data_IF_130478170388
#
_entry.id   IF_130478170388
#
_cell.length_a   1.000
_cell.length_b   1.000
_cell.length_c   1.000
_cell.angle_alpha   90.00
_cell.angle_beta   90.00
_cell.angle_gamma   90.00
#
_symmetry.space_group_name_H-M   'P 1'
#
loop_
_entity.id
_entity.type
_entity.pdbx_description
1 polymer ?
#
# COMPACT_ATOMS: atom_id res chain seq x y z
N UNK A 1 16.61 -7.16 -15.86
CA UNK A 1 16.68 -7.99 -14.87
C UNK A 1 15.47 -8.84 -15.15
N UNK A 2 16.64 -10.30 -14.68
CA UNK A 2 15.66 -11.75 -15.16
C UNK A 2 14.73 -11.99 -14.01
N UNK A 3 13.01 -12.68 -14.28
CA UNK A 3 12.44 -12.91 -13.03
C UNK A 3 12.79 -13.67 -11.85
N UNK A 4 14.03 -14.54 -12.41
CA UNK A 4 14.25 -15.61 -10.75
C UNK A 4 15.62 -14.67 -10.14
N UNK A 5 16.31 -14.00 -10.61
CA UNK A 5 16.97 -13.29 -10.22
C UNK A 5 16.39 -12.35 -9.12
N UNK A 6 15.86 -12.06 -9.67
CA UNK A 6 14.51 -10.73 -8.96
C UNK A 6 13.91 -11.31 -7.91
N UNK A 7 13.54 -12.87 -7.84
CA UNK A 7 12.79 -13.19 -7.24
C UNK A 7 14.14 -13.69 -5.81
N UNK A 8 15.12 -13.96 -6.21
CA UNK A 8 16.16 -14.17 -5.36
C UNK A 8 16.56 -12.66 -4.53
N UNK A 9 16.57 -11.44 -4.95
CA UNK A 9 17.33 -10.55 -4.55
C UNK A 9 15.71 -9.94 -3.27
N UNK A 10 14.27 -10.07 -3.93
CA UNK A 10 13.55 -9.86 -2.85
C UNK A 10 13.47 -10.98 -1.72
N UNK A 11 13.74 -12.02 -1.59
CA UNK A 11 14.23 -12.73 -0.65
C UNK A 11 14.95 -12.49 0.27
N UNK A 12 16.56 -12.13 -0.18
CA UNK A 12 17.54 -11.31 0.27
C UNK A 12 17.24 -9.67 1.61
N UNK A 13 16.24 -9.12 0.81
CA UNK A 13 15.35 -7.86 0.87
C UNK A 13 14.50 -8.07 1.92
N UNK A 14 13.77 -8.82 1.87
CA UNK A 14 12.61 -8.92 2.64
C UNK A 14 13.65 -9.83 4.38
N UNK A 15 14.87 -10.18 4.40
CA UNK A 15 15.41 -10.75 5.73
C UNK A 15 15.98 -8.93 6.24
N UNK A 16 16.64 -8.56 5.23
CA UNK A 16 17.54 -7.37 5.42
C UNK A 16 16.45 -6.38 6.19
N UNK A 17 15.53 -6.47 5.59
CA UNK A 17 14.18 -5.09 5.55
C UNK A 17 13.52 -5.60 7.79
N UNK A 18 13.62 -6.69 7.60
CA UNK A 18 13.41 -7.13 8.61
C UNK A 18 14.02 -7.02 9.90
N UNK A 19 15.25 -7.32 9.64
CA UNK A 19 16.18 -7.05 10.26
C UNK A 19 16.19 -5.24 10.95
N UNK A 20 16.12 -4.50 9.59
CA UNK A 20 16.21 -2.85 10.24
C UNK A 20 14.58 -2.80 10.65
N UNK A 21 13.76 -3.39 10.96
CA UNK A 21 12.57 -3.32 10.94
C UNK A 21 12.70 -2.93 12.62
N UNK A 22 13.24 -4.46 13.46
CA UNK A 22 13.60 -4.80 14.70
C UNK A 22 14.87 -3.67 14.82
N UNK A 23 15.94 -3.47 14.63
CA UNK A 23 17.09 -2.61 14.66
C UNK A 23 16.14 -0.86 14.87
N UNK A 24 15.41 -0.58 14.13
CA UNK A 24 14.72 0.79 14.22
C UNK A 24 13.70 0.71 15.05
N UNK A 25 13.20 -0.24 15.79
CA UNK A 25 11.85 -0.35 16.45
C UNK A 25 11.22 0.38 15.89
N UNK A 26 11.06 0.30 14.58
CA UNK A 26 9.62 0.30 13.31
C UNK A 26 8.38 -0.20 14.25
N UNK A 27 6.79 0.72 14.36
CA UNK A 27 6.24 0.42 14.89
C UNK A 27 6.20 -0.68 16.08
N UNK A 28 7.12 0.10 17.24
CA UNK A 28 7.13 0.17 18.68
C UNK A 28 6.92 1.27 19.07
N UNK A 29 6.08 2.59 18.86
CA UNK A 29 5.98 3.70 19.34
C UNK A 29 4.62 3.50 20.11
N UNK A 30 4.64 3.76 21.60
CA UNK A 30 3.63 4.11 22.40
C UNK A 30 3.17 5.25 22.43
N UNK A 31 1.74 5.09 21.96
CA UNK A 31 1.37 6.85 21.76
C UNK A 31 0.06 6.95 23.13
N UNK A 32 0.70 8.03 23.41
CA UNK A 32 -0.56 8.77 24.48
C UNK A 32 -1.74 8.52 23.83
N UNK A 33 -2.66 8.23 24.83
CA UNK A 33 -3.86 8.26 24.41
C UNK A 33 -4.61 7.43 23.23
N UNK A 34 -3.95 6.35 22.79
CA UNK A 34 -4.51 5.67 21.64
C UNK A 34 -4.78 3.93 22.66
N UNK A 35 -5.44 3.64 22.06
CA UNK A 35 -6.06 2.22 23.06
C UNK A 35 -5.09 1.05 22.47
N UNK A 36 -5.05 -0.09 22.80
CA UNK A 36 -4.04 -0.97 22.94
C UNK A 36 -4.07 -1.78 21.22
N UNK A 37 -5.22 -1.49 20.44
CA UNK A 37 -5.59 -2.03 19.77
C UNK A 37 -5.49 -1.27 18.46
N UNK A 38 -5.34 -0.14 18.83
CA UNK A 38 -4.64 1.39 18.05
C UNK A 38 -2.99 1.10 17.18
N UNK A 39 -2.34 0.99 18.89
CA UNK A 39 -1.32 0.78 18.63
C UNK A 39 -0.60 -0.34 17.77
N UNK A 40 -1.82 -1.86 17.93
CA UNK A 40 -1.32 -2.87 17.29
C UNK A 40 -1.44 -2.51 15.95
N UNK A 41 -2.70 -1.68 15.61
CA UNK A 41 -3.09 -1.98 14.11
C UNK A 41 -2.07 -0.56 13.20
N UNK A 42 -1.61 0.28 14.47
CA UNK A 42 -0.24 1.21 13.70
C UNK A 42 0.94 0.39 13.57
N UNK A 43 0.93 -0.45 14.66
CA UNK A 43 2.89 -1.53 14.31
C UNK A 43 2.42 -2.05 13.34
N UNK A 44 1.52 -2.63 12.98
CA UNK A 44 1.47 -3.61 11.75
C UNK A 44 1.48 -2.33 10.40
N UNK A 45 0.59 -1.39 10.42
CA UNK A 45 0.73 -0.72 9.52
C UNK A 45 2.04 -0.08 9.21
N UNK A 46 3.14 0.06 10.08
CA UNK A 46 4.40 0.33 9.81
C UNK A 46 5.43 -0.58 9.21
N UNK A 47 5.31 -1.29 9.75
CA UNK A 47 5.95 -2.51 9.45
C UNK A 47 5.71 -3.41 8.20
N UNK A 48 4.55 -3.34 7.74
CA UNK A 48 3.30 -3.90 6.06
C UNK A 48 4.38 -2.63 5.23
N UNK A 49 4.13 -1.51 5.78
CA UNK A 49 4.41 -0.35 4.70
C UNK A 49 5.89 -0.08 4.76
N UNK A 50 6.45 -0.66 5.99
CA UNK A 50 8.03 -0.29 5.71
C UNK A 50 8.73 -1.29 4.96
N UNK A 51 8.47 -2.30 4.87
CA UNK A 51 8.63 -3.64 4.40
C UNK A 51 8.52 -3.16 2.90
N UNK A 52 7.06 -2.73 2.30
CA UNK A 52 6.33 -2.97 0.66
C UNK A 52 7.40 -1.53 -0.14
N UNK A 53 7.33 -0.44 0.73
CA UNK A 53 7.92 0.91 0.26
C UNK A 53 9.59 0.54 0.42
N UNK A 54 10.79 -0.23 1.15
CA UNK A 54 11.80 -0.12 0.71
C UNK A 54 11.83 -1.11 -0.47
N UNK A 55 11.25 -2.40 -0.15
CA UNK A 55 11.34 -3.35 -1.61
C UNK A 55 11.19 -2.56 -2.41
N UNK A 56 10.54 -1.86 -2.94
CA UNK A 56 9.88 -0.54 -4.27
C UNK A 56 11.26 -0.07 -4.24
N UNK A 57 11.93 0.59 -3.36
CA UNK A 57 13.06 1.38 -3.87
C UNK A 57 14.18 0.44 -4.13
N UNK A 58 14.55 -0.50 -3.37
CA UNK A 58 15.61 -1.36 -3.83
C UNK A 58 15.54 -2.15 -5.33
N UNK A 59 14.06 -2.49 -5.70
CA UNK A 59 14.10 -2.93 -6.65
C UNK A 59 14.24 -1.86 -7.99
N UNK A 60 13.65 -0.70 -7.69
CA UNK A 60 13.91 0.37 -8.55
C UNK A 60 15.40 0.79 -8.85
N UNK A 61 16.33 0.55 -7.52
CA UNK A 61 17.79 0.82 -7.78
C UNK A 61 18.40 -0.57 -8.38
N UNK A 62 17.75 -1.52 -8.24
CA UNK A 62 18.68 -2.86 -8.66
C UNK A 62 18.59 -2.74 -10.76
N UNK A 63 17.33 -1.94 -10.91
CA UNK A 63 16.77 -1.96 -12.63
C UNK A 63 16.47 -0.32 -12.39
N UNK A 64 17.50 0.13 -12.86
CA UNK A 64 17.02 1.84 -13.10
C UNK A 64 16.58 2.10 -14.81
N UNK A 65 16.18 0.92 -15.49
CA UNK A 65 15.67 1.51 -16.81
C UNK A 65 14.14 1.79 -16.39
N UNK A 66 13.78 2.54 -17.56
CA UNK A 66 12.18 2.82 -17.08
C UNK A 66 11.27 1.63 -17.25
N UNK A 67 11.71 0.60 -18.09
CA UNK A 67 11.16 -1.05 -17.91
C UNK A 67 10.89 -1.32 -16.30
N UNK A 68 12.38 -1.48 -15.62
CA UNK A 68 12.66 -2.28 -14.49
C UNK A 68 12.05 -0.80 -12.89
N UNK A 69 12.05 0.27 -13.29
CA UNK A 69 11.12 1.10 -12.54
C UNK A 69 9.62 1.13 -12.57
N UNK A 70 9.03 0.75 -13.95
CA UNK A 70 7.53 0.56 -13.64
C UNK A 70 6.82 -1.11 -13.78
N UNK A 71 8.33 -2.06 -13.74
CA UNK A 71 7.81 -3.05 -13.04
C UNK A 71 7.99 -2.56 -11.30
N UNK A 72 8.65 -2.27 -10.95
CA UNK A 72 9.26 -1.91 -9.22
C UNK A 72 7.41 -1.17 -8.89
N UNK A 73 6.95 -0.34 -9.81
CA UNK A 73 5.78 0.82 -9.16
C UNK A 73 4.44 -0.57 -9.52
N UNK A 74 4.71 -1.52 -10.68
CA UNK A 74 3.35 -2.30 -10.28
C UNK A 74 3.69 -3.29 -9.41
N UNK A 75 4.78 -3.77 -8.96
CA UNK A 75 4.78 -4.89 -8.03
C UNK A 75 4.26 -3.87 -6.72
N UNK A 76 4.52 -2.74 -6.56
CA UNK A 76 4.67 -1.91 -5.44
C UNK A 76 2.54 -1.86 -5.04
N UNK A 77 2.54 -1.51 -6.00
CA UNK A 77 0.75 -1.14 -6.44
C UNK A 77 0.39 -2.98 -5.91
N UNK A 78 0.51 -3.97 -6.90
CA UNK A 78 0.03 -5.10 -5.87
C UNK A 78 0.41 -5.13 -4.73
N UNK A 79 1.40 -5.08 -4.55
CA UNK A 79 1.77 -4.92 -2.68
C UNK A 79 0.61 -4.34 -1.67
N UNK A 80 -0.10 -3.03 -2.55
CA UNK A 80 -0.97 -2.54 -2.04
C UNK A 80 -1.80 -2.82 -1.69
N UNK A 81 -2.21 -3.43 -3.20
CA UNK A 81 -3.83 -4.42 -3.12
C UNK A 81 -3.87 -5.22 -1.79
N UNK A 82 -2.48 -6.28 -1.65
CA UNK A 82 -2.71 -7.33 -0.68
C UNK A 82 -3.00 -6.43 0.17
N UNK A 83 -2.52 -4.96 1.11
CA UNK A 83 -2.26 -4.87 1.74
C UNK A 83 -3.73 -4.29 2.26
N UNK A 84 -4.81 -3.27 1.31
CA UNK A 84 -5.96 -2.85 1.20
C UNK A 84 -6.51 -4.26 1.56
N UNK A 85 -7.07 -5.19 1.08
CA UNK A 85 -7.99 -6.63 1.74
C UNK A 85 -7.37 -6.89 3.05
N UNK A 86 -5.93 -6.90 3.31
CA UNK A 86 -5.52 -7.05 4.71
C UNK A 86 -6.29 -6.62 5.37
N UNK A 87 -6.42 -5.13 5.36
CA UNK A 87 -6.64 -4.40 6.40
C UNK A 87 -8.54 -3.54 5.94
N UNK A 88 -8.88 -4.46 4.85
CA UNK A 88 -10.13 -4.09 4.94
C UNK A 88 -10.78 -5.04 5.60
N UNK A 89 -10.46 -6.64 5.72
CA UNK A 89 -10.64 -7.74 6.23
C UNK A 89 -10.56 -7.35 7.83
N UNK A 90 -9.75 -7.05 8.18
CA UNK A 90 -9.63 -6.60 9.69
C UNK A 90 -10.77 -5.22 9.91
N UNK A 91 -10.92 -4.41 9.44
CA UNK A 91 -12.23 -3.45 9.68
C UNK A 91 -13.74 -4.18 9.42
N UNK A 92 -13.72 -5.24 8.39
CA UNK A 92 -15.06 -6.24 8.25
C UNK A 92 -15.10 -6.88 9.39
N UNK A 93 -13.90 -8.10 10.46
CA UNK A 93 -14.59 -7.98 11.41
C UNK A 93 -14.51 -7.44 13.15
N UNK A 94 -14.43 -6.13 12.79
CA UNK A 94 -14.56 -5.48 13.41
C UNK A 94 -16.29 -4.69 13.35
N UNK A 95 -16.86 -4.68 12.69
CA UNK A 95 -18.35 -3.78 12.10
C UNK A 95 -19.31 -5.02 12.16
N UNK A 96 -20.49 -4.58 12.90
CA UNK A 96 -21.53 -5.49 12.73
C UNK A 96 -22.30 -5.63 11.49
N UNK A 97 -23.09 -6.34 11.06
CA UNK A 97 -23.92 -6.76 9.71
C UNK A 97 -24.12 -5.72 9.10
N UNK A 98 -24.84 -4.92 9.67
CA UNK A 98 -25.37 -3.73 8.79
C UNK A 98 -24.02 -3.02 8.34
N UNK A 99 -23.40 -2.13 9.34
CA UNK A 99 -22.28 -1.59 8.77
C UNK A 99 -21.44 -2.16 8.13
N UNK A 100 -21.32 -4.09 7.95
CA UNK A 100 -20.39 -4.60 7.24
C UNK A 100 -21.06 -4.07 5.53
N UNK A 101 -21.93 -4.33 5.81
CA UNK A 101 -23.12 -3.69 4.14
C UNK A 101 -22.77 -1.86 3.55
N UNK A 102 -22.44 -1.00 4.75
CA UNK A 102 -21.77 0.17 4.04
C UNK A 102 -20.62 -0.12 3.81
N UNK A 103 -19.43 -0.44 4.54
CA UNK A 103 -18.10 -0.94 3.98
C UNK A 103 -18.07 -1.53 3.04
N UNK A 104 -18.88 -2.42 2.79
CA UNK A 104 -18.85 -3.24 1.00
C UNK A 104 -19.15 -2.48 -0.13
N UNK A 105 -20.15 -1.36 0.09
CA UNK A 105 -20.50 -0.25 -0.81
C UNK A 105 -19.63 1.08 -1.07
N UNK A 106 -19.43 1.55 0.37
CA UNK A 106 -17.76 2.29 0.18
C UNK A 106 -17.04 1.21 -1.10
N UNK A 107 -16.51 0.16 -0.47
CA UNK A 107 -15.46 -0.28 -1.09
C UNK A 107 -15.52 -0.71 -2.59
N UNK A 108 -16.90 -1.06 -3.25
CA UNK A 108 -17.65 -1.49 -4.46
C UNK A 108 -17.08 0.36 -5.34
N UNK A 109 -17.85 1.38 -4.63
CA UNK A 109 -17.34 2.59 -5.07
C UNK A 109 -16.51 3.13 -5.42
N UNK A 110 -15.50 2.69 -4.41
CA UNK A 110 -13.97 3.05 -4.31
C UNK A 110 -13.65 2.14 -5.46
N UNK A 111 -13.70 1.40 -5.68
CA UNK A 111 -13.22 0.33 -7.27
C UNK A 111 -13.34 0.41 -8.44
N UNK A 112 -14.96 1.51 -8.37
CA UNK A 112 -15.03 2.03 -9.47
C UNK A 112 -15.02 3.50 -10.15
N UNK A 113 -14.67 4.10 -9.25
CA UNK A 113 -14.24 5.42 -9.12
C UNK A 113 -12.43 5.02 -9.18
N UNK A 114 -11.52 4.58 -8.85
CA UNK A 114 -10.17 4.00 -9.19
C UNK A 114 -9.74 3.37 -10.33
N UNK A 115 -11.08 2.59 -11.06
CA UNK A 115 -10.92 2.17 -12.51
C UNK A 115 -11.01 3.06 -13.65
N UNK A 116 -12.04 3.96 -13.02
CA UNK A 116 -12.43 5.50 -13.89
C UNK A 116 -11.23 6.16 -14.28
N UNK A 117 -10.37 6.29 -12.57
CA UNK A 117 -9.23 7.40 -12.92
C UNK A 117 -8.59 6.91 -13.67
N UNK A 118 -7.61 5.37 -13.60
CA UNK A 118 -7.09 4.55 -14.31
C UNK A 118 -7.19 5.21 -15.67
N UNK A 119 -8.00 4.92 -16.19
CA UNK A 119 -8.88 5.03 -17.66
C UNK A 119 -8.18 6.43 -17.99
N UNK A 120 -9.00 7.46 -17.35
CA UNK A 120 -8.71 8.73 -17.49
C UNK A 120 -7.05 9.00 -17.06
N UNK A 121 -6.24 8.32 -16.39
CA UNK A 121 -5.20 9.19 -16.31
C UNK A 121 -3.93 8.86 -17.35
N UNK A 122 -3.96 7.40 -17.77
CA UNK A 122 -3.23 6.81 -18.81
C UNK A 122 -3.74 7.28 -20.35
N UNK A 123 -4.50 7.90 -20.31
CA UNK A 123 -5.41 8.64 -21.77
C UNK A 123 -4.19 9.79 -21.50
N UNK A 124 -4.28 10.13 -20.03
CA UNK A 124 -3.31 11.81 -20.49
C UNK A 124 -1.91 11.46 -20.77
N UNK A 125 -1.12 10.27 -20.61
CA UNK A 125 0.52 10.11 -21.13
C UNK A 125 0.15 9.73 -22.62
N UNK A 126 -1.17 9.87 -23.55
CA UNK A 126 -0.77 10.47 -25.05
C UNK A 126 -0.56 11.94 -25.33
N UNK A 127 0.63 11.56 -25.80
CA UNK A 127 1.16 13.12 -26.76
C UNK A 127 0.80 14.17 -26.98
N UNK A 128 -0.41 14.27 -27.28
CA UNK A 128 -1.18 15.42 -27.41
C UNK A 128 -1.57 16.15 -26.17
N UNK A 129 -1.63 14.93 -25.04
CA UNK A 129 -1.72 15.96 -23.68
C UNK A 129 -0.83 16.54 -22.54
N UNK A 130 0.54 15.32 -22.91
CA UNK A 130 1.43 15.83 -22.16
C UNK A 130 3.12 15.58 -22.79
N UNK A 131 2.79 15.25 -23.83
CA UNK A 131 4.28 15.25 -24.43
C UNK A 131 4.41 13.45 -24.61
N UNK A 132 3.95 12.83 -23.76
CA UNK A 132 4.11 11.32 -23.65
C UNK A 132 5.80 11.04 -23.41
N UNK A 133 6.14 10.01 -24.36
CA UNK A 133 7.24 9.23 -23.86
C UNK A 133 7.44 8.44 -22.82
N UNK A 134 8.48 7.90 -22.34
CA UNK A 134 8.21 6.70 -21.25
C UNK A 134 8.18 7.50 -19.88
N UNK A 135 8.77 8.53 -19.90
CA UNK A 135 8.45 8.84 -18.42
C UNK A 135 6.73 9.31 -17.85
N UNK A 136 5.67 9.19 -18.79
CA UNK A 136 4.44 9.66 -18.88
C UNK A 136 4.24 8.36 -18.02
N UNK A 137 4.83 7.28 -18.49
CA UNK A 137 4.02 5.62 -17.57
C UNK A 137 4.76 5.75 -16.76
N UNK A 138 6.02 6.19 -16.42
CA UNK A 138 6.59 6.49 -15.24
C UNK A 138 5.77 7.12 -13.87
N UNK A 139 5.10 8.04 -14.71
CA UNK A 139 4.03 9.01 -13.95
C UNK A 139 2.93 8.29 -13.53
N UNK A 140 2.34 7.87 -14.33
CA UNK A 140 1.07 6.98 -14.26
C UNK A 140 1.27 6.11 -13.28
N UNK A 141 2.69 4.86 -13.36
CA UNK A 141 2.87 3.94 -12.40
C UNK A 141 2.93 3.98 -11.18
N UNK A 142 3.45 5.16 -10.73
CA UNK A 142 3.81 6.15 -9.66
C UNK A 142 2.46 6.70 -8.98
N UNK A 143 1.49 7.28 -9.52
CA UNK A 143 0.31 7.88 -9.33
C UNK A 143 -1.19 6.30 -9.12
N UNK A 144 -1.02 5.39 -9.30
CA UNK A 144 -1.40 4.15 -9.65
C UNK A 144 -1.19 3.35 -7.98
N UNK A 145 0.43 3.29 -7.28
CA UNK A 145 0.73 3.13 -6.58
C UNK A 145 0.07 3.96 -5.07
N UNK A 146 0.29 5.33 -5.48
CA UNK A 146 -0.71 7.02 -4.64
C UNK A 146 -1.92 6.11 -4.59
N UNK A 147 -2.85 5.94 -5.54
CA UNK A 147 -3.79 5.95 -5.19
C UNK A 147 -4.16 4.73 -4.18
N UNK A 148 -3.98 3.34 -4.85
CA UNK A 148 -4.16 2.36 -3.37
C UNK A 148 -3.46 2.66 -2.68
N UNK A 149 -2.52 3.41 -1.96
CA UNK A 149 -2.02 3.52 -0.80
C UNK A 149 -2.98 4.35 -0.29
N UNK A 150 -3.12 5.48 -0.70
CA UNK A 150 -4.20 6.10 0.29
C UNK A 150 -5.20 5.68 0.66
N UNK A 151 -6.19 4.14 -0.01
CA UNK A 151 -6.78 3.88 0.20
C UNK A 151 -7.09 2.88 1.76
N UNK A 152 -5.42 2.20 1.65
CA UNK A 152 -5.19 1.77 2.42
C UNK A 152 -5.49 2.62 4.04
N UNK A 153 -4.47 3.44 3.61
CA UNK A 153 -4.55 4.64 4.97
C UNK A 153 -6.02 5.01 5.16
N UNK A 154 -6.78 5.32 4.53
CA UNK A 154 -8.18 5.45 5.11
C UNK A 154 -9.07 4.07 5.52
N UNK A 155 -8.36 3.54 5.60
CA UNK A 155 -8.73 1.67 6.31
C UNK A 155 -8.12 1.75 7.82
N UNK A 156 -6.73 2.15 7.38
CA UNK A 156 -5.73 1.73 8.69
C UNK A 156 -6.68 3.56 9.48
N UNK A 157 -6.89 4.39 9.02
CA UNK A 157 -7.42 5.76 10.20
C UNK A 157 -8.86 4.56 10.57
N UNK A 158 -9.85 4.17 9.87
CA UNK A 158 -11.02 3.80 10.21
C UNK A 158 -10.82 3.04 11.64
N UNK A 159 -9.56 1.49 11.28
CA UNK A 159 -9.57 1.11 12.34
C UNK A 159 -8.91 1.71 13.49
N UNK A 160 -8.10 2.88 13.85
CA UNK A 160 -7.57 3.23 14.19
C UNK A 160 -8.45 4.29 15.36
N UNK A 161 -9.44 4.96 14.72
CA UNK A 161 -10.85 5.01 15.03
C UNK A 161 -11.71 4.41 16.33
N UNK A 162 -11.83 2.94 15.70
CA UNK A 162 -12.45 2.47 16.59
C UNK A 162 -11.81 1.68 18.27
N UNK A 163 -12.14 2.86 19.11
CA UNK A 163 -11.81 2.39 20.36
C UNK A 163 -12.94 1.20 20.85
N UNK A 164 -12.09 0.23 21.36
CA UNK A 164 -12.25 -0.65 22.30
C UNK A 164 -11.86 -0.24 23.71
N UNK A 165 -13.13 -0.35 24.45
CA UNK A 165 -13.33 -0.18 25.73
C UNK A 165 -13.60 -2.12 25.84
N UNK A 166 -12.18 -2.33 26.14
CA UNK A 166 -11.91 -3.48 27.03
C UNK A 166 -11.30 -3.32 28.36
N UNK A 167 -11.37 -2.82 29.21
CA UNK A 167 -11.49 -2.37 30.75
C UNK A 167 -12.36 -1.97 31.38
N UNK A 168 -13.51 -2.71 31.72
CA UNK A 168 -14.35 -3.15 32.84
C UNK A 168 -14.31 -4.54 32.45
#
# INVERSE_FOLDING_TARGET
MEDAELDSLKKQWTIELKQQIVELGIGEEDHEGWSGFSDSIYSMYAKDTFLLNNTWTFQADADQTTFGMARAAYDCETGYDLLLNKYYGLLMNKLDKDDQTLLKTSQRNWIKFRDSERMLSQKLTDPRYSGGGTIQQLIYSSWTVELTRKRVEELVDYLMRIWNEEGE
#
